data_IF_950982751919
#
_entry.id   IF_950982751919
#
_cell.length_a   1.000
_cell.length_b   1.000
_cell.length_c   1.000
_cell.angle_alpha   90.00
_cell.angle_beta   90.00
_cell.angle_gamma   90.00
#
_symmetry.space_group_name_H-M   'P 1'
#
loop_
_entity.id
_entity.type
_entity.pdbx_description
1 polymer ?
#
# COMPACT_ATOMS: atom_id res chain seq x y z
N UNK A 1 9.66 6.80 -3.53
CA UNK A 1 8.60 7.98 -3.35
C UNK A 1 7.41 7.24 -2.44
N UNK A 2 6.97 8.41 -1.67
CA UNK A 2 5.45 7.75 -0.88
C UNK A 2 4.66 9.23 -1.24
N UNK A 3 3.26 8.50 -1.72
CA UNK A 3 2.42 9.03 -2.58
C UNK A 3 1.14 9.31 -1.71
N UNK A 4 0.73 8.55 -0.70
CA UNK A 4 -0.20 8.74 0.13
C UNK A 4 -0.11 8.04 1.73
N UNK A 5 -0.89 8.80 2.38
CA UNK A 5 -0.23 9.16 4.00
C UNK A 5 -1.55 8.83 4.88
N UNK A 6 -1.67 8.24 5.99
CA UNK A 6 -2.84 8.21 6.70
C UNK A 6 -1.98 8.02 8.36
N UNK A 7 -2.60 8.25 9.73
CA UNK A 7 -2.55 8.14 10.81
C UNK A 7 -3.31 7.08 11.00
N UNK A 8 -2.90 5.98 11.75
CA UNK A 8 -3.08 5.18 12.31
C UNK A 8 -3.23 5.26 13.63
N UNK A 9 -3.64 5.40 14.26
CA UNK A 9 -2.87 5.58 16.14
C UNK A 9 -1.76 6.66 16.14
N UNK A 10 -0.55 6.02 16.90
CA UNK A 10 1.12 6.37 17.11
C UNK A 10 1.76 6.44 15.74
N UNK A 11 1.19 5.81 14.72
CA UNK A 11 2.07 5.44 13.32
C UNK A 11 1.26 6.27 12.01
N UNK A 12 2.56 6.46 11.54
CA UNK A 12 2.12 7.13 10.18
C UNK A 12 2.24 6.10 9.05
N UNK A 13 1.04 5.76 8.07
CA UNK A 13 1.00 4.79 7.27
C UNK A 13 1.09 4.87 5.82
N UNK A 14 2.07 4.87 5.00
CA UNK A 14 2.77 5.37 3.83
C UNK A 14 2.62 4.70 2.57
N UNK A 15 2.07 4.73 1.44
CA UNK A 15 2.20 3.98 0.19
C UNK A 15 3.31 4.23 -0.74
N UNK A 16 4.01 2.83 -0.92
CA UNK A 16 5.16 3.14 -1.49
C UNK A 16 4.59 3.13 -3.04
N UNK A 17 5.72 4.59 -3.69
CA UNK A 17 4.74 4.29 -5.44
C UNK A 17 5.25 3.03 -6.21
N UNK A 18 4.70 2.70 -7.08
CA UNK A 18 5.21 1.71 -8.18
C UNK A 18 5.14 -0.19 -7.18
N UNK A 19 4.81 0.17 -5.69
CA UNK A 19 4.54 -1.07 -5.12
C UNK A 19 2.67 -1.39 -4.88
N UNK A 20 2.73 -2.53 -4.35
CA UNK A 20 1.37 -3.14 -3.60
C UNK A 20 1.94 -2.76 -2.36
N UNK A 21 2.73 -2.09 -1.64
CA UNK A 21 2.89 -2.34 -0.14
C UNK A 21 3.31 -1.08 0.39
N UNK A 22 2.71 -0.58 1.75
CA UNK A 22 2.65 0.10 2.48
C UNK A 22 3.86 -0.06 3.93
N UNK A 23 3.90 1.04 4.18
CA UNK A 23 5.43 1.69 5.32
C UNK A 23 4.58 1.94 6.49
N UNK A 24 4.31 1.25 7.43
CA UNK A 24 4.18 1.30 8.69
C UNK A 24 5.59 2.12 9.23
N UNK A 25 5.18 3.22 9.77
CA UNK A 25 6.22 4.21 10.24
C UNK A 25 5.90 4.86 11.50
N UNK A 26 6.93 4.60 12.39
CA UNK A 26 6.93 5.41 14.17
C UNK A 26 7.09 7.16 13.81
N UNK A 27 5.91 7.59 14.08
CA UNK A 27 5.63 8.65 13.41
C UNK A 27 6.84 10.05 14.71
N UNK A 28 7.27 9.43 15.30
CA UNK A 28 8.38 10.48 16.76
C UNK A 28 10.27 10.10 15.78
N UNK A 29 10.47 8.73 15.18
CA UNK A 29 11.45 8.42 15.23
C UNK A 29 11.85 8.29 13.58
N UNK A 30 10.64 8.47 12.85
CA UNK A 30 10.48 8.13 11.18
C UNK A 30 11.17 6.82 10.71
N UNK A 31 11.66 6.09 11.62
CA UNK A 31 12.18 4.26 11.70
C UNK A 31 10.72 3.74 11.07
N UNK A 32 10.80 3.03 10.16
CA UNK A 32 9.92 1.93 9.52
C UNK A 32 9.63 0.70 10.89
N UNK A 33 8.88 0.76 11.01
CA UNK A 33 8.10 -0.22 12.11
C UNK A 33 8.11 -1.87 11.63
N UNK A 34 7.50 -1.47 9.95
CA UNK A 34 6.50 -2.74 10.18
C UNK A 34 6.21 -2.53 8.16
N UNK A 35 5.67 -3.71 7.25
CA UNK A 35 5.64 -3.43 6.08
C UNK A 35 4.28 -4.56 6.10
N UNK A 36 3.16 -3.41 5.13
CA UNK A 36 2.05 -4.30 4.74
C UNK A 36 2.28 -5.05 3.04
N UNK A 37 2.24 -6.26 2.69
CA UNK A 37 2.43 -6.76 1.76
C UNK A 37 0.86 -6.87 0.91
N UNK A 38 0.83 -6.12 0.05
CA UNK A 38 -0.70 -6.18 -0.54
C UNK A 38 -1.06 -6.70 -1.92
N UNK A 39 -0.04 -7.39 -2.75
CA UNK A 39 0.16 -8.26 -3.62
C UNK A 39 -0.94 -9.11 -4.13
N UNK A 40 -1.89 -8.77 -5.35
CA UNK A 40 -3.16 -9.75 -5.09
C UNK A 40 -3.97 -8.98 -4.62
N UNK A 41 -4.30 -8.32 -3.87
CA UNK A 41 -5.81 -7.32 -3.19
C UNK A 41 -6.69 -6.61 -4.35
N UNK A 42 -5.80 -6.61 -6.01
CA UNK A 42 -6.60 -6.27 -6.62
C UNK A 42 -6.23 -6.66 -7.89
N UNK A 43 -7.04 -7.98 -8.61
CA UNK A 43 -6.93 -8.76 -9.78
C UNK A 43 -6.67 -7.70 -10.60
N UNK A 44 -5.56 -7.10 -11.38
CA UNK A 44 -5.31 -6.26 -12.20
C UNK A 44 -5.97 -6.85 -13.39
N UNK A 45 -5.59 -7.70 -14.01
CA UNK A 45 -5.95 -8.14 -15.38
C UNK A 45 -7.84 -8.45 -15.65
N UNK A 46 -8.16 -9.19 -14.68
CA UNK A 46 -9.66 -8.61 -14.92
C UNK A 46 -10.41 -7.47 -14.83
N UNK A 47 -9.79 -6.37 -13.69
CA UNK A 47 -10.00 -4.81 -13.40
C UNK A 47 -9.71 -4.29 -14.74
N UNK A 48 -8.51 -4.25 -15.44
CA UNK A 48 -8.44 -3.53 -16.38
C UNK A 48 -9.30 -4.00 -18.20
N UNK A 49 -9.39 -5.44 -18.04
CA UNK A 49 -10.49 -6.15 -18.72
C UNK A 49 -11.70 -5.30 -18.98
N UNK A 50 -12.42 -5.50 -17.99
CA UNK A 50 -13.65 -4.87 -17.29
C UNK A 50 -13.36 -2.87 -17.34
N UNK A 51 -12.06 -2.62 -17.10
CA UNK A 51 -12.09 -0.55 -17.74
C UNK A 51 -12.43 -1.06 -18.97
N UNK A 52 -11.43 -1.45 -19.66
CA UNK A 52 -11.51 -1.87 -21.44
C UNK A 52 -13.19 -1.82 -22.00
N UNK A 53 -13.69 -2.99 -21.31
CA UNK A 53 -15.31 -3.03 -21.80
C UNK A 53 -15.80 -1.81 -21.89
N UNK A 54 -15.91 -0.99 -20.97
CA UNK A 54 -16.72 -0.15 -20.64
C UNK A 54 -15.68 1.59 -21.00
N UNK A 55 -15.00 1.33 -21.60
CA UNK A 55 -14.18 2.17 -22.90
C UNK A 55 -13.45 3.58 -21.61
N UNK A 56 -13.24 2.76 -20.49
CA UNK A 56 -12.47 3.81 -19.44
C UNK A 56 -10.99 3.10 -18.92
N UNK A 57 -9.97 3.76 -18.49
CA UNK A 57 -8.44 3.49 -18.05
C UNK A 57 -8.67 2.41 -17.54
N UNK A 58 -7.61 1.59 -17.58
CA UNK A 58 -7.53 0.57 -16.86
C UNK A 58 -7.12 1.06 -15.15
N UNK A 59 -6.92 0.04 -14.13
CA UNK A 59 -6.49 0.38 -12.54
C UNK A 59 -4.83 0.58 -12.66
N UNK A 60 -5.06 1.88 -12.04
CA UNK A 60 -3.28 2.52 -11.79
C UNK A 60 -2.74 1.86 -10.76
N UNK A 61 -1.39 2.61 -9.92
CA UNK A 61 -1.16 2.29 -8.27
C UNK A 61 -2.01 2.26 -7.67
N UNK A 62 -1.29 1.36 -6.39
CA UNK A 62 -2.08 1.30 -4.86
C UNK A 62 -2.15 2.89 -4.59
N UNK A 63 -3.38 3.47 -3.86
CA UNK A 63 -3.01 4.97 -3.58
C UNK A 63 -4.58 4.79 -2.29
N UNK A 64 -4.10 5.04 -2.01
CA UNK A 64 -5.69 5.87 -1.04
C UNK A 64 -5.60 4.70 0.09
N UNK A 65 -5.17 4.97 1.62
CA UNK A 65 -5.25 4.78 2.51
C UNK A 65 -6.51 5.17 3.47
N UNK A 66 -7.85 4.76 4.48
CA UNK A 66 -8.27 5.25 5.48
C UNK A 66 -8.27 4.66 6.40
N UNK A 67 -8.64 5.17 7.62
CA UNK A 67 -8.70 4.35 8.98
C UNK A 67 -9.96 4.96 9.28
N UNK A 68 -10.77 4.09 9.69
CA UNK A 68 -12.25 4.25 10.81
C UNK A 68 -11.28 3.97 11.82
N UNK A 69 -11.58 5.10 13.15
CA UNK A 69 -10.88 4.85 14.82
C UNK A 69 -12.59 4.06 15.42
N UNK A 70 -13.71 3.92 15.00
CA UNK A 70 -14.92 4.02 15.42
C UNK A 70 -14.81 1.84 15.05
N UNK A 71 -14.83 1.77 14.26
CA UNK A 71 -14.83 0.83 13.94
C UNK A 71 -14.03 -0.03 13.82
N UNK A 72 -12.44 0.41 13.61
CA UNK A 72 -11.22 -0.25 14.32
C UNK A 72 -11.30 -0.99 12.47
N UNK A 73 -11.70 -0.37 11.31
CA UNK A 73 -10.95 -0.78 10.15
C UNK A 73 -10.45 0.02 9.19
N UNK A 74 -9.49 -0.68 8.50
CA UNK A 74 -8.79 -0.09 7.46
C UNK A 74 -9.30 -0.21 6.07
N UNK A 75 -9.31 0.01 5.68
CA UNK A 75 -9.61 0.50 3.76
C UNK A 75 -8.37 1.20 3.33
N UNK A 76 -7.69 0.57 1.85
CA UNK A 76 -7.73 0.63 0.95
C UNK A 76 -7.97 0.51 -0.76
N UNK A 77 -7.52 1.38 -1.11
CA UNK A 77 -7.99 1.16 -2.86
C UNK A 77 -6.53 2.07 -3.40
N UNK A 78 -6.62 2.32 -4.67
CA UNK A 78 -5.67 2.47 -6.04
C UNK A 78 -6.55 3.68 -6.67
N UNK A 79 -5.34 4.38 -7.74
CA UNK A 79 -6.23 5.23 -8.69
C UNK A 79 -6.75 4.35 -9.71
N UNK A 80 -8.05 4.71 -9.89
CA UNK A 80 -9.01 3.94 -11.10
C UNK A 80 -9.04 2.52 -10.40
N UNK A 81 -9.27 2.28 -9.48
CA UNK A 81 -9.84 1.38 -9.01
C UNK A 81 -11.02 0.98 -8.91
N UNK A 82 -11.51 -0.16 -9.44
CA UNK A 82 -12.90 -0.08 -9.12
C UNK A 82 -13.62 -0.49 -7.92
N UNK A 83 -13.06 -0.57 -6.85
CA UNK A 83 -13.19 -1.21 -5.63
C UNK A 83 -12.76 -0.53 -4.98
N UNK A 84 -12.91 -0.40 -3.46
CA UNK A 84 -12.16 -0.23 -2.31
C UNK A 84 -12.31 -1.57 -1.10
N UNK A 85 -11.19 -1.98 -0.58
CA UNK A 85 -11.25 -3.14 0.03
C UNK A 85 -11.10 -2.70 1.43
N UNK A 86 -11.70 -3.34 2.43
CA UNK A 86 -11.84 -2.90 3.95
C UNK A 86 -10.62 -4.51 3.87
N UNK A 87 -9.14 -4.08 5.27
CA UNK A 87 -8.37 -5.23 5.22
C UNK A 87 -8.27 -5.45 6.45
N UNK A 88 -7.65 -6.16 6.92
CA UNK A 88 -7.53 -6.70 8.35
C UNK A 88 -6.31 -7.31 8.42
N UNK A 89 -5.45 -6.99 9.11
CA UNK A 89 -4.13 -7.17 9.67
C UNK A 89 -3.73 -8.86 10.63
N UNK A 90 -2.67 -9.87 9.19
CA UNK A 90 -2.29 -10.48 10.11
C UNK A 90 -0.54 -10.90 9.67
N UNK A 91 -0.11 -11.41 11.12
CA UNK A 91 1.10 -11.49 11.03
C UNK A 91 1.86 -12.80 10.23
N UNK A 92 1.86 -12.10 9.00
CA UNK A 92 3.01 -13.04 7.97
C UNK A 92 3.91 -14.09 8.30
N UNK A 93 3.22 -15.21 8.70
CA UNK A 93 4.64 -16.21 9.14
C UNK A 93 5.53 -16.59 7.90
N UNK A 94 5.74 -16.70 6.86
CA UNK A 94 6.34 -16.86 6.01
C UNK A 94 7.17 -15.65 5.35
N UNK A 95 6.87 -14.51 5.38
CA UNK A 95 7.60 -13.72 5.03
C UNK A 95 8.12 -12.66 6.36
N UNK A 96 9.70 -12.88 6.19
CA UNK A 96 10.47 -12.00 6.62
C UNK A 96 10.77 -10.82 6.58
N UNK A 97 11.33 -9.83 7.52
CA UNK A 97 11.43 -8.14 7.23
C UNK A 97 12.72 -7.70 6.01
N UNK A 98 13.54 -8.82 5.93
CA UNK A 98 14.23 -8.40 5.17
C UNK A 98 13.44 -8.71 3.33
N UNK A 99 12.91 -10.20 3.55
CA UNK A 99 11.96 -10.05 2.02
C UNK A 99 10.92 -8.80 1.54
N UNK A 100 10.40 -8.64 2.67
CA UNK A 100 9.11 -7.47 2.41
C UNK A 100 10.17 -6.29 2.58
N UNK A 101 11.13 -5.82 3.09
CA UNK A 101 11.86 -4.44 2.61
C UNK A 101 12.36 -4.96 1.24
N UNK A 102 13.06 -5.82 0.89
CA UNK A 102 13.23 -5.94 -0.74
C UNK A 102 12.35 -6.16 -1.33
N UNK A 103 10.76 -6.49 -1.29
CA UNK A 103 10.01 -6.03 -2.26
C UNK A 103 9.09 -4.79 -1.92
N UNK A 104 9.10 -3.80 -1.24
CA UNK A 104 8.82 -2.74 -1.05
C UNK A 104 9.27 -1.50 -1.11
N UNK A 105 10.50 -2.05 -1.41
CA UNK A 105 11.23 -0.44 -1.89
C UNK A 105 12.41 -0.66 -2.98
N UNK A 106 11.60 0.26 -3.49
CA UNK A 106 11.95 0.07 -5.08
C UNK A 106 13.84 0.62 -5.42
N UNK A 107 14.73 -0.53 -5.86
CA UNK A 107 15.55 -0.42 -6.44
C UNK A 107 16.10 1.36 -7.03
N UNK A 108 15.21 2.01 -8.04
CA UNK A 108 15.84 3.28 -9.03
C UNK A 108 15.34 4.02 -8.09
N UNK A 109 15.12 4.44 -6.40
CA UNK A 109 15.00 5.37 -5.80
C UNK A 109 15.65 5.70 -4.80
N UNK A 110 17.20 5.39 -4.85
CA UNK A 110 17.73 4.48 -3.76
C UNK A 110 19.24 6.41 -3.92
N UNK A 111 18.97 7.47 -3.09
CA UNK A 111 20.06 8.47 -3.35
C UNK A 111 20.57 8.53 -2.33
N UNK A 112 22.23 8.92 -2.19
CA UNK A 112 23.07 8.93 -1.55
C UNK A 112 23.19 10.55 -1.65
N UNK A 113 22.81 11.66 -0.54
CA UNK A 113 23.62 12.85 -0.27
C UNK A 113 25.14 12.51 -0.17
N UNK A 114 25.65 13.75 -0.55
CA UNK A 114 27.21 13.96 -0.26
C UNK A 114 27.30 15.22 0.49
#
# INVERSE_FOLDING_TARGET
MINELEMIGNELWANVYGTDCLARIDKTSGSVTGWLVLNGILERQSAAAEAKAAGREGPDVLNGIAWDPDGKRIFVTGKLWPAMFEIQLEPARELTLKRARRMCIPRINIFRAR
#
